data_IF_942660347212
#
_entry.id   IF_942660347212
#
_cell.length_a   1.000
_cell.length_b   1.000
_cell.length_c   1.000
_cell.angle_alpha   90.00
_cell.angle_beta   90.00
_cell.angle_gamma   90.00
#
_symmetry.space_group_name_H-M   'P 1'
#
loop_
_entity.id
_entity.type
_entity.pdbx_description
1 polymer ?
#
# COMPACT_ATOMS: atom_id res chain seq x y z
N UNK A 1 11.17 61.60 -42.88
CA UNK A 1 11.05 60.25 -42.93
C UNK A 1 11.77 59.38 -43.05
N UNK A 2 11.76 58.46 -41.92
CA UNK A 2 11.74 56.51 -42.02
C UNK A 2 12.41 56.65 -40.41
N UNK A 3 11.52 56.58 -39.40
CA UNK A 3 11.95 55.81 -37.94
C UNK A 3 12.82 54.70 -37.91
N UNK A 4 13.57 55.12 -36.85
CA UNK A 4 14.08 54.12 -35.75
C UNK A 4 13.69 54.01 -34.51
N UNK A 5 13.04 54.01 -34.02
CA UNK A 5 12.83 53.11 -32.67
C UNK A 5 13.77 52.07 -32.54
N UNK A 6 14.44 51.85 -31.76
CA UNK A 6 15.21 51.08 -30.58
C UNK A 6 14.37 50.91 -29.38
N UNK A 7 13.80 49.69 -29.60
CA UNK A 7 12.87 48.94 -28.10
C UNK A 7 13.75 48.41 -27.78
N UNK A 8 14.27 48.77 -26.38
CA UNK A 8 14.97 48.24 -25.50
C UNK A 8 13.86 47.33 -24.48
N UNK A 9 14.05 46.41 -25.08
CA UNK A 9 13.38 45.24 -24.31
C UNK A 9 13.54 44.64 -23.08
N UNK A 10 13.53 45.08 -22.18
CA UNK A 10 14.45 44.55 -20.81
C UNK A 10 13.81 43.26 -20.36
N UNK A 11 14.06 42.02 -21.18
CA UNK A 11 13.47 40.78 -20.47
C UNK A 11 14.03 40.24 -19.21
N UNK A 12 13.48 40.51 -18.49
CA UNK A 12 13.59 40.16 -17.02
C UNK A 12 13.34 38.59 -17.33
N UNK A 13 14.84 38.04 -17.54
CA UNK A 13 14.81 36.48 -17.50
C UNK A 13 14.39 36.38 -15.57
N UNK A 14 13.26 35.73 -15.11
CA UNK A 14 12.74 34.81 -13.75
C UNK A 14 13.49 33.23 -14.39
N UNK A 15 14.83 33.69 -13.63
CA UNK A 15 15.77 32.47 -13.30
C UNK A 15 14.93 31.75 -12.13
N UNK A 16 13.28 30.75 -12.81
CA UNK A 16 12.92 29.58 -11.32
C UNK A 16 14.14 28.76 -11.32
N UNK A 17 14.85 29.45 -10.38
CA UNK A 17 15.63 28.32 -9.71
C UNK A 17 14.62 27.43 -9.10
N UNK A 18 14.49 25.92 -9.84
CA UNK A 18 13.48 24.69 -9.14
C UNK A 18 14.56 24.25 -8.03
N UNK A 19 14.21 24.88 -7.01
CA UNK A 19 14.96 23.88 -5.66
C UNK A 19 14.29 22.57 -5.82
N UNK A 20 15.20 21.55 -6.04
CA UNK A 20 15.16 20.46 -5.81
C UNK A 20 14.92 20.11 -4.51
N UNK A 21 13.47 19.77 -4.26
CA UNK A 21 13.00 19.70 -2.73
C UNK A 21 13.67 18.08 -2.59
N UNK A 22 15.01 18.43 -1.90
CA UNK A 22 14.88 16.50 -1.52
C UNK A 22 13.72 15.79 -0.87
N UNK A 23 13.64 14.54 -1.50
CA UNK A 23 12.69 14.05 -0.83
C UNK A 23 13.12 13.40 0.75
N UNK A 24 12.11 13.61 1.14
CA UNK A 24 12.54 13.35 2.71
C UNK A 24 12.64 11.93 3.01
N UNK A 25 13.81 11.29 3.96
CA UNK A 25 13.16 9.85 4.66
C UNK A 25 12.32 9.44 5.69
N UNK A 26 11.83 8.52 5.78
CA UNK A 26 10.82 8.17 7.01
C UNK A 26 12.18 7.28 8.02
N UNK A 27 11.99 7.32 9.63
CA UNK A 27 12.56 6.79 10.18
C UNK A 27 11.88 5.23 10.20
N UNK A 28 12.43 4.40 9.74
CA UNK A 28 11.80 3.07 10.32
C UNK A 28 11.83 2.89 11.83
N UNK A 29 10.67 2.58 12.35
CA UNK A 29 11.03 1.44 13.53
C UNK A 29 10.52 0.19 13.03
N UNK A 30 11.61 -0.36 14.03
CA UNK A 30 12.39 -1.82 13.56
C UNK A 30 11.42 -2.67 14.68
N UNK A 31 10.39 -3.90 14.36
CA UNK A 31 9.90 -4.67 15.23
C UNK A 31 10.86 -5.62 16.38
N UNK A 32 9.73 -5.48 16.89
CA UNK A 32 10.80 -6.79 18.27
C UNK A 32 10.15 -7.62 18.49
N UNK A 33 9.40 -7.85 17.94
CA UNK A 33 8.54 -9.28 17.92
C UNK A 33 7.31 -9.08 16.85
N UNK A 34 7.59 -10.81 16.10
CA UNK A 34 6.42 -10.94 15.04
C UNK A 34 5.63 -11.84 15.47
N UNK A 35 4.34 -11.72 15.67
CA UNK A 35 4.15 -13.39 16.05
C UNK A 35 2.57 -13.26 14.44
N UNK A 36 2.62 -14.50 14.08
CA UNK A 36 1.70 -15.40 12.71
C UNK A 36 1.22 -16.02 13.34
N UNK A 37 -0.27 -16.64 12.61
CA UNK A 37 -1.19 -17.42 12.64
C UNK A 37 -1.00 -18.21 11.22
N UNK A 38 -0.83 -19.67 10.96
CA UNK A 38 -1.03 -20.22 9.67
C UNK A 38 -2.27 -21.27 10.17
N UNK A 39 -3.72 -20.57 9.10
CA UNK A 39 -4.93 -21.33 9.19
C UNK A 39 -4.95 -22.78 9.46
N UNK A 40 -6.65 -23.37 9.56
CA UNK A 40 -6.38 -24.67 10.70
C UNK A 40 -6.44 -25.84 9.28
N UNK A 41 -5.23 -26.42 8.75
CA UNK A 41 -5.08 -27.32 7.84
C UNK A 41 -4.11 -26.85 6.64
N UNK A 42 -3.45 -26.18 6.76
CA UNK A 42 -2.29 -25.79 6.19
C UNK A 42 -0.97 -26.68 6.75
N UNK A 43 -0.30 -26.42 5.36
CA UNK A 43 1.07 -27.56 5.38
C UNK A 43 1.72 -27.07 6.31
N UNK A 44 2.39 -27.56 7.20
CA UNK A 44 3.43 -27.68 7.84
C UNK A 44 4.33 -27.12 7.62
N UNK A 45 4.80 -25.35 8.35
CA UNK A 45 5.94 -25.53 8.40
C UNK A 45 7.57 -26.18 8.25
N UNK A 46 8.90 -25.70 7.92
CA UNK A 46 9.48 -26.10 8.11
C UNK A 46 10.84 -25.76 8.50
N UNK A 47 10.59 -26.50 10.14
CA UNK A 47 11.88 -25.72 10.99
C UNK A 47 13.19 -26.25 10.69
N UNK A 48 14.01 -25.12 10.27
CA UNK A 48 15.05 -25.20 9.86
C UNK A 48 16.14 -24.21 10.94
N UNK A 49 17.19 -24.18 10.81
CA UNK A 49 18.53 -23.74 11.51
C UNK A 49 18.20 -22.39 11.51
N UNK A 50 17.46 -21.90 10.55
CA UNK A 50 17.35 -20.15 10.47
C UNK A 50 16.01 -19.87 10.70
N UNK A 51 15.07 -20.61 11.56
CA UNK A 51 13.87 -20.72 12.03
C UNK A 51 12.41 -21.33 11.55
N UNK A 52 11.24 -21.35 11.70
CA UNK A 52 10.43 -21.30 11.13
C UNK A 52 10.05 -21.51 9.76
N UNK A 53 9.91 -21.68 8.31
CA UNK A 53 9.87 -21.78 7.59
C UNK A 53 8.29 -21.80 6.90
N UNK A 54 7.37 -21.57 6.68
CA UNK A 54 5.99 -21.37 6.28
C UNK A 54 6.46 -21.30 4.83
N UNK A 55 5.09 -22.39 4.28
CA UNK A 55 5.09 -23.05 2.50
C UNK A 55 3.70 -22.90 2.33
N UNK A 56 3.10 -22.27 3.84
CA UNK A 56 0.95 -22.36 3.44
C UNK A 56 0.89 -20.68 3.85
N UNK A 57 -0.11 -20.30 3.55
CA UNK A 57 -1.28 -19.20 4.25
C UNK A 57 -0.68 -19.15 5.31
N UNK A 58 0.17 -17.66 5.69
CA UNK A 58 0.96 -17.34 6.83
C UNK A 58 -0.15 -15.86 6.91
N UNK A 59 -0.97 -15.32 8.03
CA UNK A 59 -1.45 -14.43 8.12
C UNK A 59 -0.72 -14.02 9.46
N UNK A 60 -0.15 -12.37 9.48
CA UNK A 60 0.23 -11.82 9.78
C UNK A 60 -0.70 -10.96 11.72
N UNK A 61 -0.87 -12.04 12.63
CA UNK A 61 -1.30 -12.08 13.62
C UNK A 61 -1.26 -11.07 14.91
N UNK A 62 0.16 -10.41 14.95
CA UNK A 62 1.02 -9.51 16.24
C UNK A 62 1.62 -9.26 15.89
N UNK A 63 2.01 -7.82 15.83
CA UNK A 63 3.82 -7.29 15.88
C UNK A 63 3.60 -6.21 17.30
N UNK A 64 4.89 -5.96 17.46
CA UNK A 64 5.45 -5.64 19.15
C UNK A 64 6.59 -4.52 18.24
N UNK A 65 6.36 -3.27 18.44
CA UNK A 65 6.84 -2.11 18.86
C UNK A 65 7.96 -1.79 20.26
N UNK A 66 8.61 -2.17 20.53
CA UNK A 66 9.19 -1.25 21.74
C UNK A 66 8.53 -2.03 23.25
N UNK A 67 7.66 -1.64 23.37
CA UNK A 67 6.75 -2.88 24.67
C UNK A 67 5.32 -2.52 24.35
N UNK A 68 4.98 -1.77 22.88
CA UNK A 68 3.59 -1.66 22.52
C UNK A 68 3.49 -3.06 21.67
N UNK A 69 2.09 -3.64 21.50
CA UNK A 69 1.87 -4.76 20.89
C UNK A 69 0.79 -4.47 20.21
N UNK A 70 0.83 -4.72 18.52
CA UNK A 70 -0.84 -4.07 17.92
C UNK A 70 -0.99 -5.62 17.81
N UNK A 71 -2.27 -5.95 17.92
CA UNK A 71 -2.31 -7.15 17.54
C UNK A 71 -4.80 -7.73 17.08
N UNK A 72 -4.73 -8.61 16.82
CA UNK A 72 -6.02 -8.72 16.13
C UNK A 72 -6.32 -8.11 14.96
N UNK A 73 -7.83 -8.35 14.40
CA UNK A 73 -8.13 -8.28 13.27
C UNK A 73 -8.69 -6.63 13.75
N UNK A 74 -9.27 -5.77 14.56
CA UNK A 74 -9.35 -4.44 14.30
C UNK A 74 -8.21 -3.75 14.14
N UNK A 75 -6.89 -4.00 14.99
CA UNK A 75 -5.93 -3.39 15.11
C UNK A 75 -5.50 -3.22 13.85
N UNK A 76 -5.95 -3.75 12.58
CA UNK A 76 -5.22 -3.64 11.37
C UNK A 76 -6.22 -3.20 10.55
N UNK A 77 -5.94 -2.16 9.09
CA UNK A 77 -6.90 -1.90 8.08
C UNK A 77 -5.55 -2.60 6.87
N UNK A 78 -6.78 -3.49 6.08
CA UNK A 78 -6.03 -4.20 4.75
C UNK A 78 -6.81 -3.08 3.82
N UNK A 79 -5.69 -3.48 2.40
CA UNK A 79 -6.38 -2.70 1.11
C UNK A 79 -7.97 -3.40 0.64
N UNK A 80 -8.46 -2.18 0.28
CA UNK A 80 -10.17 -2.16 -0.11
C UNK A 80 -10.21 -1.91 -1.54
N UNK A 81 -9.23 -1.20 -2.02
CA UNK A 81 -9.01 -0.79 -3.71
C UNK A 81 -7.66 -0.63 -3.78
N UNK A 82 -7.43 -1.13 -5.16
CA UNK A 82 -5.94 -0.90 -5.96
C UNK A 82 -6.28 -0.29 -6.98
N UNK A 83 -4.63 0.42 -7.70
CA UNK A 83 -4.94 0.94 -9.13
C UNK A 83 -3.57 0.76 -9.17
N UNK A 84 -2.83 0.45 -10.63
CA UNK A 84 -1.89 0.53 -10.97
C UNK A 84 -1.83 1.85 -11.73
N UNK A 85 -0.58 2.77 -11.63
CA UNK A 85 -0.87 3.92 -12.15
C UNK A 85 0.07 4.06 -13.62
N UNK A 86 1.47 3.26 -13.42
CA UNK A 86 2.58 3.07 -14.36
C UNK A 86 3.00 2.23 -13.99
N UNK A 87 4.21 1.53 -14.94
CA UNK A 87 4.32 0.48 -14.84
C UNK A 87 4.05 -0.85 -15.20
N UNK A 88 2.64 -1.40 -15.43
CA UNK A 88 1.85 -2.24 -15.43
C UNK A 88 2.92 -3.39 -15.90
N UNK A 89 3.61 -3.67 -16.80
CA UNK A 89 4.72 -4.50 -17.27
C UNK A 89 5.88 -4.57 -16.19
N UNK A 90 5.66 -4.29 -15.31
CA UNK A 90 6.96 -4.05 -14.40
C UNK A 90 6.33 -4.70 -12.89
N UNK A 91 5.07 -4.72 -12.85
CA UNK A 91 4.78 -5.10 -11.26
C UNK A 91 3.60 -6.20 -11.60
N UNK A 92 3.34 -7.43 -11.17
CA UNK A 92 2.72 -8.57 -10.72
C UNK A 92 2.54 -8.87 -9.26
N UNK A 93 1.36 -9.54 -9.14
CA UNK A 93 1.03 -10.39 -7.81
C UNK A 93 1.60 -11.47 -8.12
N UNK A 94 2.45 -12.08 -7.18
CA UNK A 94 3.07 -13.05 -6.95
C UNK A 94 2.33 -14.76 -6.29
N UNK A 95 2.38 -15.42 -7.35
CA UNK A 95 1.91 -16.87 -6.53
C UNK A 95 1.91 -17.21 -4.85
N UNK A 96 0.78 -16.96 -4.05
CA UNK A 96 0.96 -17.10 -2.74
C UNK A 96 1.54 -18.93 -2.59
N UNK A 97 1.49 -19.20 -1.30
CA UNK A 97 1.47 -20.70 -1.05
C UNK A 97 1.37 -21.89 -1.80
N UNK A 98 1.75 -22.93 -1.60
CA UNK A 98 2.27 -24.51 -2.20
C UNK A 98 0.66 -25.24 -1.84
N UNK A 99 -0.24 -24.95 -1.73
CA UNK A 99 -1.83 -25.46 -0.93
C UNK A 99 -1.46 -26.83 -1.18
N UNK A 100 -0.49 -27.31 -0.23
CA UNK A 100 -0.27 -28.73 -0.17
C UNK A 100 -1.31 -29.57 1.20
N UNK A 101 -1.79 -28.79 1.43
CA UNK A 101 -2.80 -29.29 2.55
C UNK A 101 -3.95 -28.56 2.30
N UNK A 102 -5.65 -29.69 2.84
CA UNK A 102 -6.58 -28.68 2.72
C UNK A 102 -7.10 -28.24 4.13
N UNK A 103 -6.71 -26.76 3.88
CA UNK A 103 -6.90 -25.76 5.16
C UNK A 103 -8.42 -24.90 4.52
N UNK A 104 -8.93 -24.96 3.68
CA UNK A 104 -10.33 -24.25 3.39
C UNK A 104 -9.61 -22.78 1.95
N UNK A 105 -8.71 -22.93 2.07
CA UNK A 105 -7.98 -22.15 0.69
C UNK A 105 -7.44 -23.33 -0.69
N UNK A 106 -7.83 -23.67 -1.62
CA UNK A 106 -7.28 -24.63 -2.40
C UNK A 106 -7.11 -23.93 -3.72
N UNK A 107 -7.17 -22.88 -4.09
CA UNK A 107 -7.23 -21.67 -4.89
C UNK A 107 -5.90 -20.82 -4.80
N UNK A 108 -4.72 -21.73 -4.72
CA UNK A 108 -3.60 -20.93 -5.08
C UNK A 108 -3.60 -19.47 -5.42
N UNK A 109 -3.23 -18.17 -4.78
CA UNK A 109 -3.65 -17.11 -5.44
C UNK A 109 -2.85 -17.34 -7.08
N UNK A 110 -3.80 -16.86 -7.72
CA UNK A 110 -3.54 -16.98 -9.29
C UNK A 110 -2.67 -15.76 -9.25
N UNK A 111 -1.25 -15.57 -10.09
CA UNK A 111 -0.62 -14.71 -10.76
C UNK A 111 -1.68 -14.13 -11.75
N UNK A 112 -1.25 -12.84 -11.44
CA UNK A 112 -2.38 -11.61 -12.71
C UNK A 112 -2.40 -12.30 -13.82
N UNK A 113 -3.37 -13.00 -14.53
CA UNK A 113 -3.53 -13.15 -15.73
C UNK A 113 -3.99 -14.63 -15.75
N UNK A 114 -3.77 -15.67 -15.04
CA UNK A 114 -4.27 -16.85 -14.85
C UNK A 114 -5.95 -17.23 -14.88
N UNK A 115 -6.70 -17.26 -16.13
CA UNK A 115 -7.85 -17.62 -15.79
C UNK A 115 -8.59 -18.91 -15.01
N UNK A 116 -9.30 -18.17 -14.15
CA UNK A 116 -9.96 -19.79 -13.22
C UNK A 116 -10.16 -20.77 -13.78
N UNK A 117 -9.51 -22.11 -12.87
CA UNK A 117 -9.64 -23.34 -13.54
C UNK A 117 -8.89 -23.95 -14.69
N UNK A 118 -7.57 -22.88 -15.16
CA UNK A 118 -6.78 -23.52 -15.64
C UNK A 118 -5.28 -23.80 -14.58
N UNK A 119 -4.43 -24.47 -14.35
CA UNK A 119 -3.34 -24.46 -13.55
C UNK A 119 -2.26 -23.95 -14.47
N UNK A 120 -1.58 -22.91 -13.63
CA UNK A 120 -0.79 -22.58 -14.77
C UNK A 120 0.51 -22.70 -15.50
N UNK A 121 0.48 -22.70 -16.71
CA UNK A 121 1.62 -22.80 -17.39
C UNK A 121 2.95 -21.76 -16.99
N UNK A 122 4.46 -22.54 -17.19
CA UNK A 122 5.54 -21.30 -17.54
C UNK A 122 5.85 -20.73 -17.98
N UNK A 123 4.32 -20.50 -19.37
CA UNK A 123 4.93 -19.31 -20.43
C UNK A 123 3.29 -18.76 -20.12
N UNK A 124 2.88 -18.83 -19.50
CA UNK A 124 1.66 -17.42 -19.50
C UNK A 124 2.45 -16.60 -19.05
N UNK A 125 2.29 -15.56 -19.85
CA UNK A 125 2.16 -14.14 -19.36
C UNK A 125 1.40 -13.55 -18.58
N UNK A 126 1.89 -12.62 -17.50
CA UNK A 126 1.03 -12.01 -16.71
C UNK A 126 0.12 -11.09 -17.63
N UNK A 127 -1.05 -10.80 -17.23
CA UNK A 127 -2.23 -9.74 -18.08
C UNK A 127 -1.88 -8.59 -17.72
N UNK A 128 -1.50 -7.94 -18.14
CA UNK A 128 -1.45 -6.50 -18.32
C UNK A 128 -2.75 -5.58 -18.33
N UNK A 129 -4.00 -6.69 -18.44
CA UNK A 129 -5.04 -5.76 -18.80
C UNK A 129 -5.37 -5.39 -17.41
N UNK A 130 -5.83 -4.01 -17.28
CA UNK A 130 -6.10 -3.45 -16.27
C UNK A 130 -6.86 -4.07 -14.95
N UNK A 131 -8.14 -3.62 -15.49
CA UNK A 131 -8.97 -5.17 -14.65
C UNK A 131 -8.29 -5.86 -13.93
N UNK A 132 -7.38 -6.99 -14.45
CA UNK A 132 -7.46 -8.31 -13.94
C UNK A 132 -6.23 -8.31 -12.80
N UNK A 133 -5.30 -6.67 -13.79
CA UNK A 133 -3.91 -7.26 -12.98
C UNK A 133 -4.27 -6.10 -11.40
N UNK A 134 -5.16 -4.95 -11.32
CA UNK A 134 -5.44 -4.36 -10.12
C UNK A 134 -6.54 -5.34 -9.34
N UNK A 135 -7.49 -6.41 -9.74
CA UNK A 135 -7.81 -6.90 -9.07
C UNK A 135 -7.32 -7.91 -8.18
N UNK A 136 -5.85 -9.01 -9.08
CA UNK A 136 -5.15 -9.71 -8.24
C UNK A 136 -4.61 -8.81 -7.50
N UNK A 137 -3.78 -7.87 -7.89
CA UNK A 137 -2.85 -6.63 -7.04
C UNK A 137 -3.67 -6.51 -5.48
N UNK A 138 -4.69 -6.35 -5.78
CA UNK A 138 -5.85 -6.13 -4.75
C UNK A 138 -6.02 -7.05 -3.64
N UNK A 139 -5.93 -8.52 -4.30
CA UNK A 139 -6.26 -9.65 -3.67
C UNK A 139 -4.51 -9.84 -2.37
N UNK A 140 -3.94 -9.46 -3.07
CA UNK A 140 -2.37 -9.82 -2.74
C UNK A 140 -2.41 -8.67 -1.24
N UNK A 141 -3.30 -7.62 -1.31
CA UNK A 141 -2.93 -6.59 -0.47
C UNK A 141 -4.13 -6.22 0.59
N UNK A 142 -5.52 -6.97 0.30
CA UNK A 142 -6.46 -7.11 1.00
C UNK A 142 -6.97 -7.67 1.82
N UNK A 143 -6.04 -8.34 2.49
CA UNK A 143 -5.58 -9.44 3.40
C UNK A 143 -4.69 -9.68 4.62
N UNK A 144 -4.77 -9.92 5.80
CA UNK A 144 -3.57 -9.86 6.37
C UNK A 144 -2.23 -11.24 5.60
N UNK A 145 -2.68 -11.51 4.55
CA UNK A 145 -1.60 -12.49 4.36
C UNK A 145 0.21 -12.08 3.72
N UNK A 146 0.64 -12.91 4.32
CA UNK A 146 2.25 -12.20 4.06
C UNK A 146 2.42 -13.32 2.58
N UNK A 147 2.04 -14.35 2.49
CA UNK A 147 2.62 -15.24 1.59
C UNK A 147 2.42 -14.78 0.31
N UNK A 148 0.82 -14.00 0.01
CA UNK A 148 0.78 -13.30 -0.97
C UNK A 148 1.23 -12.03 -1.06
N UNK A 149 1.63 -11.36 -2.11
CA UNK A 149 2.87 -10.36 -2.34
C UNK A 149 2.71 -9.76 -4.09
N UNK A 150 3.38 -8.63 -4.22
CA UNK A 150 3.62 -8.07 -5.56
C UNK A 150 5.62 -8.61 -5.76
N UNK A 151 5.08 -8.91 -7.25
CA UNK A 151 6.88 -9.19 -7.77
C UNK A 151 7.48 -7.61 -8.56
N UNK A 152 7.96 -6.87 -8.58
CA UNK A 152 8.98 -5.97 -8.92
C UNK A 152 10.12 -6.29 -10.38
N UNK A 153 9.34 -6.36 -11.34
CA UNK A 153 9.96 -7.09 -12.18
C UNK A 153 11.30 -6.12 -13.26
N UNK A 154 12.21 -7.06 -13.62
CA UNK A 154 13.28 -6.07 -14.77
C UNK A 154 13.44 -4.76 -14.21
N UNK A 155 13.99 -4.81 -12.43
CA UNK A 155 14.49 -3.78 -11.91
C UNK A 155 13.96 -2.15 -12.32
N UNK A 156 12.31 -2.16 -12.94
CA UNK A 156 11.62 -1.21 -13.76
C UNK A 156 11.05 -0.47 -12.28
N UNK A 157 10.88 0.50 -13.16
CA UNK A 157 9.86 1.79 -11.76
C UNK A 157 8.20 1.45 -12.19
N UNK A 158 7.64 1.39 -11.05
CA UNK A 158 6.18 1.14 -11.23
C UNK A 158 5.61 2.28 -10.00
N UNK A 159 3.99 2.23 -10.55
CA UNK A 159 3.57 2.98 -9.64
C UNK A 159 2.05 2.47 -9.23
N UNK A 160 1.67 2.45 -7.93
CA UNK A 160 -0.01 2.12 -7.92
C UNK A 160 -0.91 2.93 -6.88
N UNK A 161 -1.58 3.08 -6.02
CA UNK A 161 -2.78 3.61 -5.31
C UNK A 161 -3.04 2.65 -4.71
N UNK A 162 -4.23 2.57 -3.27
CA UNK A 162 -4.03 2.23 -2.74
C UNK A 162 -5.06 2.89 -1.83
N UNK A 163 -6.44 2.07 -1.27
CA UNK A 163 -7.63 2.70 -0.44
C UNK A 163 -7.48 1.30 0.95
N UNK A 164 -7.66 1.83 2.17
CA UNK A 164 -7.60 0.93 3.15
C UNK A 164 -8.92 1.10 3.63
N UNK A 165 -9.57 -0.42 3.89
CA UNK A 165 -10.86 -0.47 4.36
C UNK A 165 -11.35 0.78 5.27
N UNK A 166 -10.44 1.24 6.37
CA UNK A 166 -10.78 2.02 7.42
C UNK A 166 -9.59 3.28 6.91
N UNK A 167 -9.63 4.54 7.47
CA UNK A 167 -8.58 5.49 8.01
C UNK A 167 -7.88 5.67 8.71
N UNK A 168 -7.08 6.05 9.45
CA UNK A 168 -6.45 5.84 10.37
C UNK A 168 -6.01 7.24 11.13
N UNK A 169 -6.02 7.93 12.23
CA UNK A 169 -5.62 9.34 12.53
C UNK A 169 -4.94 8.96 13.38
N UNK A 170 -3.84 9.93 12.46
CA UNK A 170 -1.78 10.49 13.27
C UNK A 170 -2.69 10.36 14.67
N UNK A 171 -2.18 10.09 15.88
CA UNK A 171 -2.25 9.96 17.30
C UNK A 171 -1.37 11.26 17.80
N UNK A 172 0.06 11.81 17.15
CA UNK A 172 0.49 12.31 17.80
C UNK A 172 1.37 13.39 17.31
N UNK A 173 2.16 14.50 17.76
CA UNK A 173 2.38 15.31 17.23
C UNK A 173 3.24 15.70 16.73
N UNK A 174 4.15 15.03 17.35
CA UNK A 174 5.92 14.92 17.04
C UNK A 174 5.85 12.80 17.17
N UNK A 175 7.22 12.83 16.10
CA UNK A 175 7.25 11.32 15.87
C UNK A 175 7.59 10.27 16.98
N UNK A 176 6.81 9.46 17.46
CA UNK A 176 7.16 8.14 18.42
C UNK A 176 7.67 7.16 17.69
N UNK A 177 7.65 5.84 18.49
CA UNK A 177 7.87 4.91 18.68
C UNK A 177 6.81 3.56 17.96
N UNK A 178 5.39 3.97 17.82
CA UNK A 178 4.29 3.17 17.70
C UNK A 178 4.10 3.50 16.10
N UNK A 179 4.22 2.48 15.10
CA UNK A 179 3.34 2.89 13.99
C UNK A 179 2.59 3.25 13.94
N UNK A 180 2.08 3.81 12.80
CA UNK A 180 0.39 3.96 11.84
C UNK A 180 0.80 3.05 10.63
N UNK A 181 1.83 3.15 10.12
CA UNK A 181 2.32 2.35 8.53
C UNK A 181 2.94 1.30 9.21
N UNK A 182 2.25 -0.32 8.17
CA UNK A 182 3.12 -1.12 8.47
C UNK A 182 3.37 -1.62 7.01
N UNK A 183 4.58 -1.55 6.41
CA UNK A 183 5.23 -2.36 5.29
C UNK A 183 5.76 -3.76 5.33
N UNK A 184 5.29 -4.49 4.55
CA UNK A 184 6.44 -6.25 4.22
C UNK A 184 7.54 -6.00 3.06
N UNK A 185 8.22 -6.21 3.09
CA UNK A 185 9.20 -6.55 2.14
C UNK A 185 9.92 -7.85 2.15
N UNK A 186 10.06 -8.30 0.76
CA UNK A 186 10.91 -9.38 0.90
C UNK A 186 12.24 -9.48 0.49
N UNK A 187 13.16 -10.01 1.37
CA UNK A 187 14.87 -10.17 1.00
C UNK A 187 15.02 -8.53 2.23
N UNK A 188 14.35 -7.40 2.66
CA UNK A 188 14.83 -6.37 2.90
C UNK A 188 15.94 -5.91 2.20
N UNK A 189 15.86 -5.78 0.71
CA UNK A 189 16.95 -4.82 0.10
C UNK A 189 16.50 -3.56 -1.00
N UNK A 190 15.45 -3.14 -1.01
CA UNK A 190 14.71 -2.39 -1.24
C UNK A 190 14.58 -0.99 -1.33
N UNK A 191 15.71 -0.28 -1.61
CA UNK A 191 16.36 0.73 -1.29
C UNK A 191 15.72 1.73 -1.96
N UNK A 192 14.65 1.25 -2.94
CA UNK A 192 13.74 2.66 -3.92
C UNK A 192 12.30 2.17 -3.77
N UNK A 193 11.50 2.46 -2.51
CA UNK A 193 10.17 3.00 -2.11
C UNK A 193 10.28 4.16 -1.86
N UNK A 194 9.69 4.80 -2.61
CA UNK A 194 8.55 5.76 -2.36
C UNK A 194 7.10 6.16 -2.00
N UNK A 195 6.76 6.95 -0.82
CA UNK A 195 5.27 6.72 -0.64
C UNK A 195 4.73 8.27 -0.60
N UNK A 196 3.12 8.17 -1.20
CA UNK A 196 2.71 9.47 -0.16
C UNK A 196 1.60 9.13 0.28
N UNK A 197 0.88 9.78 1.47
CA UNK A 197 -0.41 9.50 2.37
C UNK A 197 -1.64 10.11 1.59
N UNK A 198 -2.48 9.19 1.44
CA UNK A 198 -4.41 10.15 1.20
C UNK A 198 -4.35 11.00 2.10
N UNK A 199 -4.65 11.61 1.79
CA UNK A 199 -5.02 12.44 2.99
C UNK A 199 -6.30 12.96 2.90
N UNK A 200 -6.80 13.10 2.21
CA UNK A 200 -8.19 13.74 1.71
C UNK A 200 -8.57 13.23 0.03
N UNK A 201 -9.49 14.31 -0.38
CA UNK A 201 -10.26 14.17 -1.70
C UNK A 201 -10.90 12.94 -1.97
N UNK A 202 -10.89 11.84 -3.74
CA UNK A 202 -11.85 10.80 -3.82
C UNK A 202 -10.04 10.27 -4.10
N UNK A 203 -10.67 8.77 -4.31
CA UNK A 203 -9.76 7.64 -5.09
C UNK A 203 -9.33 7.92 -6.32
N UNK A 204 -10.38 8.51 -7.11
CA UNK A 204 -10.13 8.91 -8.77
C UNK A 204 -9.24 10.32 -8.63
N UNK A 205 -9.26 11.22 -7.75
CA UNK A 205 -8.29 12.37 -7.46
C UNK A 205 -7.63 12.54 -5.96
N UNK A 206 -6.82 11.63 -5.63
CA UNK A 206 -6.50 11.94 -4.23
C UNK A 206 -6.02 13.18 -3.91
N UNK A 207 -5.75 14.00 -3.03
CA UNK A 207 -5.15 14.43 -1.71
C UNK A 207 -4.21 14.07 -1.33
N UNK A 208 -3.17 13.98 -1.59
CA UNK A 208 -1.34 13.25 -1.45
C UNK A 208 -0.58 14.47 -0.09
N UNK A 209 -0.42 13.77 0.96
CA UNK A 209 0.94 13.72 1.74
C UNK A 209 2.13 14.44 0.94
N UNK A 210 3.25 14.59 1.51
CA UNK A 210 5.07 15.04 1.05
C UNK A 210 5.17 13.38 0.11
N UNK A 211 5.79 13.35 -0.52
CA UNK A 211 6.57 12.19 -0.36
C UNK A 211 7.75 11.87 -0.32
N UNK A 212 8.01 10.39 0.44
CA UNK A 212 8.98 9.92 1.37
C UNK A 212 9.36 8.86 1.35
N UNK A 213 10.62 8.95 0.85
CA UNK A 213 11.31 7.72 0.46
C UNK A 213 11.11 6.50 2.19
N UNK A 214 10.86 5.57 2.01
CA UNK A 214 10.81 4.25 2.90
C UNK A 214 11.71 3.14 2.63
N UNK A 215 12.27 3.21 1.52
CA UNK A 215 13.50 2.02 1.02
C UNK A 215 15.03 2.59 1.58
N UNK A 216 15.42 1.48 1.90
CA UNK A 216 17.09 1.72 1.98
C UNK A 216 17.40 -0.18 2.76
N UNK A 217 18.89 0.02 2.84
CA UNK A 217 19.64 -1.16 2.85
C UNK A 217 20.03 -0.81 4.80
N UNK A 218 18.94 -0.25 5.38
CA UNK A 218 19.14 -0.39 6.80
C UNK A 218 17.79 -0.77 7.12
N UNK A 219 16.95 -1.26 6.23
CA UNK A 219 15.70 -0.56 7.08
C UNK A 219 15.57 -1.85 7.95
N UNK A 220 15.82 -2.98 7.65
CA UNK A 220 16.07 -4.53 8.33
C UNK A 220 16.60 -5.06 9.08
N UNK A 221 17.06 -4.75 10.63
CA UNK A 221 17.47 -5.34 11.00
C UNK A 221 16.77 -5.91 12.03
N UNK A 222 15.16 -5.61 12.50
CA UNK A 222 14.06 -6.40 12.93
C UNK A 222 13.71 -7.46 12.98
N UNK A 223 12.80 -8.12 13.35
CA UNK A 223 11.87 -9.28 13.75
C UNK A 223 11.73 -9.94 12.38
N UNK A 224 12.38 -10.99 12.00
CA UNK A 224 11.79 -11.53 10.29
C UNK A 224 11.25 -12.73 10.59
N UNK A 225 10.60 -12.81 9.37
CA UNK A 225 10.05 -14.51 9.09
C UNK A 225 10.23 -15.58 7.83
N UNK A 226 10.40 -16.29 7.90
CA UNK A 226 10.58 -17.23 6.26
C UNK A 226 9.47 -17.43 5.52
N UNK A 227 9.27 -17.31 4.60
CA UNK A 227 8.04 -17.90 4.04
C UNK A 227 8.61 -18.48 2.78
N UNK A 228 8.18 -19.76 2.11
CA UNK A 228 8.40 -20.30 0.88
C UNK A 228 7.49 -20.14 0.05
N UNK A 229 7.29 -19.47 -1.12
CA UNK A 229 6.07 -19.30 -1.90
C UNK A 229 6.42 -20.44 -3.34
N UNK A 230 5.43 -20.69 -4.12
CA UNK A 230 5.30 -21.53 -5.38
C UNK A 230 6.41 -21.21 -5.82
N UNK A 231 6.65 -19.34 -6.46
CA UNK A 231 7.20 -18.85 -7.73
C UNK A 231 8.74 -19.36 -7.04
N UNK A 232 9.44 -18.94 -5.71
CA UNK A 232 10.63 -18.77 -5.73
C UNK A 232 11.04 -20.58 -4.77
N UNK A 233 10.19 -21.22 -4.75
CA UNK A 233 10.57 -22.65 -4.19
C UNK A 233 11.85 -22.47 -3.29
N UNK A 234 12.03 -21.74 -2.44
CA UNK A 234 12.97 -21.21 -1.68
C UNK A 234 13.00 -20.34 -0.78
N UNK A 235 13.32 -20.97 0.80
CA UNK A 235 12.78 -19.67 1.62
C UNK A 235 13.07 -18.67 1.73
N UNK A 236 12.37 -17.23 1.80
CA UNK A 236 12.76 -15.97 1.31
C UNK A 236 12.47 -15.52 2.81
N UNK A 237 13.48 -14.23 3.38
CA UNK A 237 13.01 -13.28 4.39
C UNK A 237 12.14 -12.37 4.54
N UNK A 238 10.97 -12.19 5.03
CA UNK A 238 10.38 -11.18 5.39
C UNK A 238 10.85 -9.62 6.34
N UNK A 239 10.94 -8.76 5.71
CA UNK A 239 11.13 -8.05 6.37
C UNK A 239 10.17 -6.87 7.28
N UNK A 240 10.23 -6.25 7.95
CA UNK A 240 8.91 -5.57 8.83
C UNK A 240 9.37 -4.29 9.01
N UNK A 241 8.84 -3.15 8.20
CA UNK A 241 9.03 -1.54 8.29
C UNK A 241 7.70 -0.85 8.50
N UNK A 242 7.90 -0.22 10.22
CA UNK A 242 7.07 0.22 10.44
C UNK A 242 7.01 2.02 10.32
N UNK A 243 6.18 2.73 10.14
CA UNK A 243 6.80 3.95 10.00
C UNK A 243 5.28 4.72 10.52
N UNK A 244 5.72 6.20 11.05
CA UNK A 244 4.89 6.71 11.88
C UNK A 244 4.20 7.99 11.05
N UNK A 245 3.53 8.84 10.84
CA UNK A 245 2.41 9.65 9.61
C UNK A 245 3.23 10.94 10.11
N UNK A 246 4.00 11.49 11.26
CA UNK A 246 4.63 12.72 10.97
C UNK A 246 5.18 12.88 10.42
N UNK A 247 6.50 11.39 9.86
CA UNK A 247 7.36 11.40 8.70
C UNK A 247 6.81 11.72 7.82
N UNK A 248 5.55 11.94 7.24
CA UNK A 248 4.66 12.01 5.70
C UNK A 248 4.25 13.63 6.23
N UNK A 249 5.00 14.51 7.33
CA UNK A 249 4.76 16.02 7.33
C UNK A 249 3.16 16.32 7.82
N UNK A 250 2.49 15.28 8.56
CA UNK A 250 1.28 15.21 8.65
C UNK A 250 1.15 15.78 10.04
N UNK A 251 -0.05 16.52 10.56
CA UNK A 251 -0.41 16.63 11.54
C UNK A 251 -1.54 16.10 12.82
N UNK A 252 -0.90 16.23 13.80
CA UNK A 252 -1.70 15.48 14.54
C UNK A 252 -3.27 15.49 14.29
N UNK A 253 -3.94 14.26 14.39
CA UNK A 253 -5.50 13.84 14.23
C UNK A 253 -5.86 13.90 12.70
N UNK A 254 -5.19 14.29 11.39
CA UNK A 254 -4.91 14.10 10.01
C UNK A 254 -5.42 12.33 10.09
N UNK A 255 -6.39 11.92 9.19
CA UNK A 255 -6.61 11.02 8.88
C UNK A 255 -5.78 10.46 7.57
N UNK A 256 -5.14 9.24 7.68
CA UNK A 256 -4.89 8.79 6.67
C UNK A 256 -5.77 7.78 6.08
N UNK A 257 -6.04 7.83 4.63
CA UNK A 257 -7.15 7.13 4.33
C UNK A 257 -6.42 5.14 3.30
N UNK A 258 -5.29 5.73 2.44
CA UNK A 258 -4.99 5.25 1.56
C UNK A 258 -3.29 5.52 1.38
N UNK A 259 -2.84 4.66 0.26
CA UNK A 259 -1.26 5.54 0.09
C UNK A 259 -1.19 5.96 -1.48
N UNK A 260 -0.30 6.16 -2.08
CA UNK A 260 0.62 5.87 -3.37
C UNK A 260 2.02 6.02 -3.34
N UNK A 261 2.42 4.59 -3.78
CA UNK A 261 3.82 3.82 -4.14
C UNK A 261 4.30 3.80 -5.26
N UNK A 262 5.20 4.68 -5.38
CA UNK A 262 6.45 4.36 -6.62
C UNK A 262 7.42 3.21 -5.72
N UNK A 263 7.51 2.34 -7.01
CA UNK A 263 8.87 1.42 -6.17
C UNK A 263 9.53 1.03 -7.69
N UNK A 264 10.62 0.40 -7.73
CA UNK A 264 11.54 0.31 -8.52
C UNK A 264 12.35 -1.11 -8.20
N UNK A 265 11.57 -2.00 -8.83
CA UNK A 265 12.10 -3.75 -8.23
C UNK A 265 11.74 -4.20 -7.41
N UNK A 266 10.87 -3.31 -6.96
CA UNK A 266 10.72 -4.12 -5.06
C UNK A 266 9.75 -4.94 -4.89
N UNK A 267 9.58 -5.62 -4.25
CA UNK A 267 9.16 -7.21 -3.74
C UNK A 267 7.94 -6.66 -2.56
N UNK A 268 7.13 -6.17 -2.40
CA UNK A 268 6.25 -5.64 -1.60
C UNK A 268 5.19 -6.94 -1.37
N UNK A 269 5.07 -7.21 0.12
CA UNK A 269 3.91 -7.94 0.75
C UNK A 269 3.51 -7.06 1.77
N UNK A 270 2.19 -7.36 1.84
CA UNK A 270 1.28 -6.63 3.10
C UNK A 270 1.58 -5.22 3.47
N UNK A 271 0.76 -4.30 2.51
CA UNK A 271 1.12 -3.05 3.74
C UNK A 271 -0.38 -2.51 4.35
N UNK A 272 -0.33 -2.12 5.61
CA UNK A 272 -1.29 -1.68 6.74
C UNK A 272 -1.27 -0.36 6.95
N UNK A 273 -2.84 -0.06 7.55
CA UNK A 273 -2.74 0.77 8.67
C UNK A 273 -2.58 0.25 10.06
N UNK A 274 -1.67 0.30 11.02
CA UNK A 274 -1.69 -0.37 12.20
C UNK A 274 -2.03 0.42 13.36
N UNK A 275 -2.86 -0.05 14.36
CA UNK A 275 -2.96 0.84 15.82
C UNK A 275 -3.11 -0.24 17.03
N UNK A 276 -2.57 -0.07 18.13
CA UNK A 276 -2.51 -0.51 19.23
C UNK A 276 -3.97 -0.10 19.93
N UNK A 277 -4.62 0.97 19.73
CA UNK A 277 -6.00 1.57 19.70
C UNK A 277 -6.62 1.51 18.80
N UNK A 278 -7.69 0.64 18.32
CA UNK A 278 -8.51 0.08 17.14
C UNK A 278 -9.48 1.12 17.16
N UNK A 279 -10.14 1.73 18.25
CA UNK A 279 -10.91 3.35 17.93
C UNK A 279 -10.05 4.56 17.24
N UNK A 280 -9.03 4.36 16.90
CA UNK A 280 -8.12 5.42 15.96
C UNK A 280 -8.91 5.21 14.35
N UNK A 281 -9.18 4.39 14.17
CA UNK A 281 -10.06 3.58 13.19
C UNK A 281 -11.45 4.79 12.39
N UNK A 282 -11.30 4.75 11.68
CA UNK A 282 -12.34 5.82 11.09
C UNK A 282 -12.93 5.18 9.49
N UNK A 283 -14.23 4.95 9.57
CA UNK A 283 -14.76 4.40 8.03
C UNK A 283 -13.72 5.15 6.81
N UNK A 284 -13.41 4.67 6.45
CA UNK A 284 -12.41 4.81 4.93
C UNK A 284 -13.90 5.62 3.99
N UNK A 285 -14.29 7.16 4.08
CA UNK A 285 -14.78 7.79 3.27
C UNK A 285 -13.49 8.95 2.84
N UNK A 286 -13.13 8.53 1.56
CA UNK A 286 -12.36 9.52 0.89
C UNK A 286 -13.72 10.36 0.43
N UNK A 287 -13.34 11.64 0.93
CA UNK A 287 -14.80 12.37 1.23
C UNK A 287 -15.38 12.32 -0.31
N UNK A 288 -16.44 12.56 -0.70
CA UNK A 288 -17.31 12.44 -1.85
C UNK A 288 -17.08 13.86 -2.21
N UNK A 289 -17.16 14.16 -3.37
CA UNK A 289 -16.45 15.77 -4.21
C UNK A 289 -17.79 16.39 -3.68
N UNK A 290 -17.64 17.49 -2.77
CA UNK A 290 -18.40 18.43 -2.45
C UNK A 290 -19.58 19.44 -3.42
N UNK A 291 -19.97 18.77 -4.75
CA UNK A 291 -20.81 18.91 -5.97
C UNK A 291 -21.62 18.09 -5.62
N UNK A 292 -21.23 16.69 -4.98
CA UNK A 292 -22.22 15.41 -5.09
C UNK A 292 -23.98 15.85 -3.79
N UNK A 293 -23.44 16.41 -2.58
CA UNK A 293 -24.19 16.63 -1.46
C UNK A 293 -24.89 17.80 -2.19
N UNK A 294 -24.71 19.23 -2.87
CA UNK A 294 -24.87 20.10 -3.37
C UNK A 294 -25.87 19.87 -4.63
N UNK A 295 -25.43 18.78 -5.50
CA UNK A 295 -26.58 18.45 -7.05
C UNK A 295 -27.68 17.25 -5.98
N UNK A 296 -27.39 16.63 -4.66
CA UNK A 296 -28.53 15.77 -3.97
C UNK A 296 -29.65 16.97 -3.99
N UNK A 297 -29.15 18.03 -3.09
CA UNK A 297 -30.05 19.01 -2.44
C UNK A 297 -31.08 19.90 -3.73
N UNK A 298 -29.93 20.04 -4.42
CA UNK A 298 -30.01 20.83 -5.56
C UNK A 298 -31.65 20.15 -6.61
N UNK A 299 -31.86 18.99 -6.71
CA UNK A 299 -33.00 18.24 -7.17
C UNK A 299 -34.20 17.76 -6.48
N UNK A 300 -33.40 18.09 -5.07
CA UNK A 300 -34.90 17.73 -3.80
C UNK A 300 -35.17 19.23 -4.15
N UNK A 301 -34.79 20.28 -3.95
CA UNK A 301 -35.13 21.84 -4.41
C UNK A 301 -36.46 21.80 -5.18
N UNK A 302 -35.88 21.32 -6.79
CA UNK A 302 -36.42 21.39 -7.91
C UNK A 302 -37.73 20.12 -7.92
N UNK A 303 -37.73 19.11 -7.11
CA UNK A 303 -38.89 18.31 -7.12
C UNK A 303 -40.62 18.62 -6.20
N UNK A 304 -39.42 19.73 -5.15
CA UNK A 304 -40.26 20.11 -4.33
C UNK A 304 -41.29 21.54 -4.85
N UNK A 305 -40.08 22.42 -5.52
CA UNK A 305 -40.92 23.72 -6.35
C UNK A 305 -41.66 23.34 -7.67
N UNK A 306 -41.40 21.84 -8.12
CA UNK A 306 -42.57 21.48 -9.23
C UNK A 306 -43.95 21.07 -8.51
N UNK A 307 -43.66 20.53 -7.49
CA UNK A 307 -45.03 20.21 -6.85
C UNK A 307 -45.71 21.01 -6.44
N UNK A 308 -45.60 22.31 -5.81
CA UNK A 308 -45.77 23.69 -5.22
C UNK A 308 -46.34 24.36 -6.21
N UNK A 309 -46.26 23.97 -7.78
CA UNK A 309 -46.69 24.60 -9.69
C UNK A 309 -48.33 23.96 -9.93
N UNK A 310 -48.45 22.85 -9.17
CA UNK A 310 -49.50 21.62 -9.57
C UNK A 310 -50.69 21.46 -8.17
N UNK A 311 -50.46 22.60 -7.23
CA UNK A 311 -51.56 22.77 -6.18
C UNK A 311 -52.27 24.17 -6.57
#
# INVERSE_FOLDING_TARGET
MKHKLVNQLAVVAAASVATFASVANAAVIHPTAVTVTVPTGAAASTSTTAGTVYTDDVLLDSITFGSTTISGAASFSAVKRFQVLTGRAHINAEYGDKDTASDGDSNPFAKAGVIAGQAPTATERESVTPAIQDAALLNAFNSRSLTEMSDGEDNQEYSFKLLFANGLNDDSSDPDITPELLFVERNGNDANIWVQAIIGGTFGNPEYSNEVKVGSDTYWSGSKILVNTVEIDSPQLLSFGGFDLNDFGLAAGTTVYGLKVRAKGADLNGMFLASADPTRFTPALVPVPASLPLLAGAMGALALLRRRRKA
#
